data_IF_292237633196
#
_entry.id   IF_292237633196
#
_cell.length_a   1.000
_cell.length_b   1.000
_cell.length_c   1.000
_cell.angle_alpha   90.00
_cell.angle_beta   90.00
_cell.angle_gamma   90.00
#
_symmetry.space_group_name_H-M   'P 1'
#
loop_
_entity.id
_entity.type
_entity.pdbx_description
1 polymer ?
#
# COMPACT_ATOMS: atom_id res chain seq x y z
N UNK A 1 7.22 -20.13 -5.13
CA UNK A 1 7.66 -18.81 -4.49
C UNK A 1 7.14 -17.87 -3.95
N UNK A 2 6.27 -17.42 -2.47
CA UNK A 2 5.36 -16.04 -2.91
C UNK A 2 6.17 -14.83 -2.95
N UNK A 3 6.55 -14.20 -3.97
CA UNK A 3 7.21 -12.82 -3.95
C UNK A 3 5.96 -12.05 -2.78
N UNK A 4 5.82 -12.16 -1.78
CA UNK A 4 5.18 -11.46 -1.00
C UNK A 4 6.43 -10.30 -0.71
N UNK A 5 5.83 -9.12 -1.74
CA UNK A 5 6.28 -7.59 -1.49
C UNK A 5 5.76 -7.31 0.41
N UNK A 6 6.88 -6.66 0.79
CA UNK A 6 6.07 -6.25 1.95
C UNK A 6 4.87 -5.09 1.78
N UNK A 7 3.30 -5.71 2.00
CA UNK A 7 2.22 -5.17 1.64
C UNK A 7 1.91 -4.41 2.64
N UNK A 8 2.57 -4.17 4.12
CA UNK A 8 2.03 -3.60 5.09
C UNK A 8 0.90 -3.98 5.30
N UNK A 9 0.25 -5.44 4.94
CA UNK A 9 -0.92 -5.99 5.50
C UNK A 9 -2.29 -4.93 5.29
N UNK A 10 -3.62 -5.73 5.49
CA UNK A 10 -5.09 -4.74 4.86
C UNK A 10 -4.83 -3.38 5.10
N UNK A 11 -5.13 -2.72 4.62
CA UNK A 11 -5.48 -1.14 4.70
C UNK A 11 -7.45 -1.01 4.34
N UNK A 12 -7.27 -0.74 6.04
CA UNK A 12 -9.16 -1.11 6.47
C UNK A 12 -9.48 -2.15 6.65
N UNK A 13 -9.04 -3.35 7.42
CA UNK A 13 -10.00 -4.47 7.38
C UNK A 13 -11.32 -4.25 7.96
N UNK A 14 -12.23 -5.03 7.13
CA UNK A 14 -13.63 -5.17 7.54
C UNK A 14 -14.03 -6.24 7.77
N UNK A 15 -15.14 -6.06 9.01
CA UNK A 15 -15.92 -7.76 9.23
C UNK A 15 -17.23 -7.30 8.46
N UNK A 16 -17.08 -8.28 7.68
CA UNK A 16 -18.70 -8.37 7.59
C UNK A 16 -19.96 -9.34 7.99
N UNK A 17 -20.69 -9.16 8.61
CA UNK A 17 -21.67 -9.88 8.95
C UNK A 17 -22.81 -10.68 8.54
N UNK A 18 -22.92 -11.85 7.56
CA UNK A 18 -23.39 -12.24 6.73
C UNK A 18 -24.74 -12.78 7.92
N UNK A 19 -25.95 -12.46 7.51
CA UNK A 19 -27.20 -12.70 8.18
C UNK A 19 -27.83 -13.76 7.12
N UNK A 20 -27.72 -15.07 7.62
CA UNK A 20 -28.72 -16.08 6.44
C UNK A 20 -30.04 -17.02 7.48
N UNK A 21 -30.80 -17.33 6.90
CA UNK A 21 -31.69 -18.73 7.89
C UNK A 21 -31.36 -19.59 8.68
N UNK A 22 -29.71 -19.69 8.25
CA UNK A 22 -28.66 -20.48 8.81
C UNK A 22 -27.77 -19.73 9.75
N UNK A 23 -28.09 -18.87 10.20
CA UNK A 23 -27.43 -18.35 11.25
C UNK A 23 -26.43 -16.87 10.90
N UNK A 24 -25.90 -16.46 11.81
CA UNK A 24 -24.77 -14.95 11.86
C UNK A 24 -23.42 -15.72 11.37
N UNK A 25 -22.56 -15.33 10.68
CA UNK A 25 -21.34 -15.69 10.27
C UNK A 25 -20.41 -14.39 9.65
N UNK A 26 -19.49 -14.24 10.61
CA UNK A 26 -18.45 -13.24 10.13
C UNK A 26 -17.79 -13.67 8.99
N UNK A 27 -17.32 -12.62 8.11
CA UNK A 27 -16.44 -12.82 6.99
C UNK A 27 -15.23 -11.68 7.39
N UNK A 28 -14.29 -11.32 6.74
CA UNK A 28 -12.92 -10.62 7.09
C UNK A 28 -12.99 -10.46 6.07
N UNK A 29 -13.04 -9.30 5.29
CA UNK A 29 -12.79 -9.01 4.04
C UNK A 29 -11.16 -8.02 4.41
N UNK A 30 -10.36 -8.18 3.91
CA UNK A 30 -8.95 -7.66 3.92
C UNK A 30 -8.77 -6.11 3.20
N UNK A 31 -9.50 -6.33 2.20
CA UNK A 31 -9.43 -4.64 1.20
C UNK A 31 -8.47 -5.01 0.57
N UNK A 32 -8.19 -3.56 0.48
CA UNK A 32 -6.26 -3.50 -0.62
C UNK A 32 -5.19 -3.09 0.39
N UNK A 33 -4.42 -3.33 -0.09
CA UNK A 33 -3.08 -3.73 0.62
C UNK A 33 -2.94 -1.76 1.13
N UNK A 34 -2.16 -1.81 2.33
CA UNK A 34 -1.68 -0.21 2.66
C UNK A 34 -0.64 0.05 1.82
N UNK A 35 0.70 -0.76 1.17
CA UNK A 35 1.19 -0.42 0.18
C UNK A 35 0.44 -0.09 -1.22
N UNK A 36 -0.11 -0.23 -1.45
CA UNK A 36 -1.35 0.08 -2.63
C UNK A 36 -1.73 1.37 -2.56
N UNK A 37 -2.57 1.08 -1.14
CA UNK A 37 -3.41 2.74 -0.73
C UNK A 37 -2.10 3.92 -0.65
N UNK A 38 -1.29 3.89 -0.09
CA UNK A 38 0.06 4.45 0.19
C UNK A 38 0.47 4.86 -1.46
N UNK A 39 0.45 4.22 -2.40
CA UNK A 39 0.91 4.38 -3.90
C UNK A 39 -0.12 5.04 -4.37
N UNK A 40 -1.46 4.92 -4.44
CA UNK A 40 -2.65 5.38 -4.74
C UNK A 40 -2.66 6.80 -4.58
N UNK A 41 -2.56 6.91 -2.84
CA UNK A 41 -2.59 8.01 -2.12
C UNK A 41 -1.78 9.23 -2.42
N UNK A 42 -0.31 8.73 -2.97
CA UNK A 42 0.71 9.30 -3.04
C UNK A 42 0.47 11.05 -4.31
N UNK A 43 0.57 11.93 -3.38
CA UNK A 43 0.52 13.46 -4.28
C UNK A 43 1.81 13.83 -5.07
N UNK A 44 1.39 14.62 -6.26
CA UNK A 44 2.22 15.17 -6.56
C UNK A 44 3.27 15.71 -6.67
N UNK A 45 2.96 16.39 -4.84
CA UNK A 45 4.82 16.71 -4.65
C UNK A 45 5.60 15.62 -3.50
N UNK A 46 4.37 14.37 -3.13
CA UNK A 46 5.42 12.99 -2.89
C UNK A 46 6.07 12.29 -4.30
N UNK A 47 5.26 12.62 -5.36
CA UNK A 47 6.11 11.74 -6.57
C UNK A 47 7.34 12.63 -6.69
N UNK A 48 7.56 14.01 -6.82
CA UNK A 48 8.04 14.67 -7.03
C UNK A 48 9.57 14.63 -6.18
N UNK A 49 9.57 14.68 -4.63
CA UNK A 49 10.62 14.18 -4.06
C UNK A 49 10.88 13.13 -4.26
N UNK A 50 10.21 12.47 -4.64
CA UNK A 50 10.73 10.23 -4.87
C UNK A 50 11.52 10.59 -6.23
N UNK A 51 10.79 11.17 -6.99
CA UNK A 51 11.82 11.34 -8.18
C UNK A 51 13.33 11.91 -8.00
N UNK A 52 12.84 13.31 -7.71
CA UNK A 52 14.36 13.96 -7.70
C UNK A 52 15.37 12.94 -6.37
N UNK A 53 14.83 12.49 -5.60
CA UNK A 53 15.54 11.41 -4.73
C UNK A 53 16.25 10.52 -5.73
N UNK A 54 15.95 9.93 -6.66
CA UNK A 54 16.33 9.01 -7.87
C UNK A 54 17.01 9.51 -9.33
N UNK A 55 16.66 10.86 -9.74
CA UNK A 55 17.81 11.39 -9.82
C UNK A 55 19.04 11.64 -9.61
N UNK A 56 19.24 12.17 -8.55
CA UNK A 56 20.57 11.57 -7.75
C UNK A 56 21.42 10.31 -8.38
N UNK A 57 20.49 9.41 -8.17
CA UNK A 57 21.25 7.89 -8.73
C UNK A 57 21.26 7.43 -9.86
N UNK A 58 20.80 8.26 -10.96
CA UNK A 58 21.03 8.12 -12.82
C UNK A 58 19.92 6.93 -12.89
N UNK A 59 19.16 6.87 -12.25
CA UNK A 59 17.98 6.03 -12.52
C UNK A 59 16.71 6.51 -13.01
N UNK A 60 16.34 6.46 -14.05
CA UNK A 60 15.38 6.80 -14.65
C UNK A 60 14.19 6.21 -14.27
N UNK A 61 13.66 6.74 -12.93
CA UNK A 61 12.38 5.83 -12.34
C UNK A 61 11.06 7.08 -13.07
N UNK A 62 10.08 6.06 -13.43
CA UNK A 62 8.72 6.56 -14.09
C UNK A 62 8.10 6.84 -12.52
N UNK A 63 6.71 7.62 -12.85
CA UNK A 63 5.83 8.16 -12.36
C UNK A 63 5.25 6.83 -10.60
N UNK A 64 5.22 5.63 -11.49
CA UNK A 64 4.51 4.86 -10.96
C UNK A 64 5.52 4.32 -9.79
N UNK A 65 6.62 3.59 -9.96
CA UNK A 65 7.55 3.18 -9.61
C UNK A 65 8.15 3.97 -8.41
N UNK A 66 7.89 5.49 -8.68
CA UNK A 66 8.10 6.74 -7.69
C UNK A 66 6.92 6.32 -6.67
N UNK A 67 5.97 6.48 -6.72
CA UNK A 67 5.01 6.43 -5.76
C UNK A 67 4.67 4.96 -4.92
N UNK A 68 5.48 3.85 -5.79
CA UNK A 68 5.47 2.70 -4.76
C UNK A 68 6.84 3.31 -3.90
N UNK A 69 7.77 3.47 -4.41
CA UNK A 69 8.98 3.86 -3.44
C UNK A 69 8.28 4.81 -2.09
N UNK A 70 7.45 5.63 -2.47
CA UNK A 70 6.98 6.58 -1.50
C UNK A 70 6.34 5.53 -0.62
N UNK A 71 5.46 4.84 -1.17
CA UNK A 71 4.86 3.54 -0.10
C UNK A 71 5.51 3.00 0.29
N UNK A 72 6.98 2.50 0.27
CA UNK A 72 7.76 1.62 1.13
C UNK A 72 8.37 2.47 2.00
N UNK A 73 8.87 3.98 1.69
CA UNK A 73 9.14 4.55 2.77
C UNK A 73 8.03 5.03 4.00
N UNK A 74 6.73 4.95 3.72
CA UNK A 74 5.44 4.96 4.29
C UNK A 74 5.27 3.93 5.36
N UNK A 75 5.94 2.97 4.66
CA UNK A 75 5.71 1.39 5.58
C UNK A 75 6.84 1.60 6.50
N UNK A 76 7.96 1.55 6.06
CA UNK A 76 9.20 1.88 6.78
C UNK A 76 9.44 2.38 8.21
N UNK A 77 8.36 3.44 7.82
CA UNK A 77 8.25 4.60 9.04
C UNK A 77 7.32 4.28 10.06
N UNK A 78 7.20 2.93 9.55
CA UNK A 78 5.69 2.46 11.22
C UNK A 78 6.40 1.17 11.79
N UNK A 79 7.22 1.13 11.25
CA UNK A 79 8.39 -0.12 11.87
C UNK A 79 9.07 0.56 13.03
N UNK A 80 9.00 1.80 13.36
CA UNK A 80 9.63 2.30 14.26
C UNK A 80 8.56 2.74 15.19
#
# INVERSE_FOLDING_TARGET
MSNTKNAGGPAFPMTLQHVTDAGIWPETVPGMDLRDYFAAKAGDADIAAALAADEYEHNSVDRTLARFRHADNMLKAREQ
#
